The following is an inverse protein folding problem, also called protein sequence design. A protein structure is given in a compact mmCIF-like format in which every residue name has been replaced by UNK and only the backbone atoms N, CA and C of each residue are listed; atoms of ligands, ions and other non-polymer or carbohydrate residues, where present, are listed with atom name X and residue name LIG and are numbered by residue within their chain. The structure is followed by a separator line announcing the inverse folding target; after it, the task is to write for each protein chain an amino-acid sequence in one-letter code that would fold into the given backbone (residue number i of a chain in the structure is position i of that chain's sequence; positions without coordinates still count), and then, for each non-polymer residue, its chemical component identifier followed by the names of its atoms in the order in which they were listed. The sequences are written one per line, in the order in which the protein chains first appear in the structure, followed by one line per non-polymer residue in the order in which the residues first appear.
data_IF_845278978779
#
_entry.id   IF_845278978779
#
_cell.length_a   1.000
_cell.length_b   1.000
_cell.length_c   1.000
_cell.angle_alpha   90.00
_cell.angle_beta   90.00
_cell.angle_gamma   90.00
#
_symmetry.space_group_name_H-M   'P 1'
#
loop_
_entity.id
_entity.type
_entity.pdbx_description
1 polymer ?
#
# COMPACT_ATOMS: atom_id res chain seq x y z
N UNK A 1 13.62 29.14 -15.16
CA UNK A 1 12.65 28.50 -15.11
C UNK A 1 12.79 26.77 -14.91
N UNK A 2 11.91 26.54 -14.15
CA UNK A 2 11.90 24.53 -13.74
C UNK A 2 12.04 23.94 -15.02
N UNK A 3 13.10 22.69 -15.04
CA UNK A 3 13.00 21.85 -16.16
C UNK A 3 11.81 21.05 -15.96
N UNK A 4 11.57 20.02 -16.94
CA UNK A 4 10.54 19.27 -16.86
C UNK A 4 10.54 18.38 -15.78
N UNK A 5 11.74 17.89 -15.84
CA UNK A 5 11.96 16.54 -14.49
C UNK A 5 11.90 17.38 -13.81
N UNK A 6 12.15 18.61 -13.25
CA UNK A 6 11.78 19.06 -11.73
C UNK A 6 10.46 19.31 -11.36
N UNK A 7 9.83 19.70 -12.27
CA UNK A 7 8.32 19.56 -12.36
C UNK A 7 7.97 18.36 -11.79
N UNK A 8 8.44 17.07 -12.79
CA UNK A 8 7.31 16.10 -12.52
C UNK A 8 8.03 15.49 -10.96
N UNK A 9 9.02 15.85 -10.76
CA UNK A 9 9.70 15.47 -9.26
C UNK A 9 8.67 16.27 -8.15
N UNK A 10 8.50 17.11 -8.07
CA UNK A 10 7.71 18.26 -7.27
C UNK A 10 6.20 17.75 -7.38
N UNK A 11 5.50 16.91 -8.80
CA UNK A 11 4.10 16.32 -9.03
C UNK A 11 4.56 15.17 -8.07
N UNK A 12 5.43 14.10 -8.01
CA UNK A 12 5.31 13.11 -7.41
C UNK A 12 5.64 13.25 -5.91
N UNK A 13 6.71 13.86 -5.40
CA UNK A 13 6.40 14.93 -4.25
C UNK A 13 4.78 15.07 -3.49
N UNK A 14 4.30 15.83 -4.58
CA UNK A 14 2.72 16.43 -4.00
C UNK A 14 2.03 14.87 -3.42
N UNK A 15 2.19 14.34 -5.05
CA UNK A 15 1.12 13.04 -4.94
C UNK A 15 1.63 11.87 -4.01
N UNK A 16 2.60 11.31 -3.37
CA UNK A 16 2.93 10.63 -2.74
C UNK A 16 3.04 11.06 -1.41
N UNK A 17 3.43 11.94 -1.18
CA UNK A 17 3.08 12.74 0.06
C UNK A 17 1.38 12.95 0.76
N UNK A 18 0.93 13.59 -0.28
CA UNK A 18 -0.97 13.72 -0.10
C UNK A 18 -1.41 12.52 -0.13
N UNK A 19 -0.90 11.04 -0.85
CA UNK A 19 -1.47 9.87 -0.67
C UNK A 19 -2.11 9.21 0.18
N UNK A 20 -3.47 8.67 0.51
CA UNK A 20 -4.11 8.75 2.03
C UNK A 20 -3.81 7.06 1.59
N UNK A 21 -3.21 6.45 2.90
CA UNK A 21 -3.28 5.46 2.95
C UNK A 21 -4.32 5.12 3.75
N UNK A 22 -5.11 3.32 3.36
CA UNK A 22 -6.08 2.62 4.32
C UNK A 22 -6.14 1.48 4.91
N UNK A 23 -6.71 1.23 5.90
CA UNK A 23 -6.56 -0.37 6.64
C UNK A 23 -6.24 -1.53 5.66
N UNK A 24 -6.41 -1.98 4.45
CA UNK A 24 -6.42 -2.87 4.07
C UNK A 24 -5.01 -2.78 2.95
N UNK A 25 -4.14 -1.53 3.04
CA UNK A 25 -2.99 -1.63 1.97
C UNK A 25 -2.06 -2.05 3.38
N UNK A 26 -1.81 -1.33 4.71
CA UNK A 26 -1.80 -2.69 5.81
C UNK A 26 -2.09 -4.10 6.38
N UNK A 27 -3.17 -4.37 5.81
CA UNK A 27 -3.36 -5.54 5.73
C UNK A 27 -2.83 -6.88 5.09
N UNK A 28 -2.78 -5.74 3.49
CA UNK A 28 -1.93 -6.54 2.68
C UNK A 28 -0.75 -6.82 2.66
N UNK A 29 0.52 -5.81 3.37
CA UNK A 29 1.30 -6.33 3.76
C UNK A 29 1.98 -6.81 4.65
N UNK A 30 0.86 -6.82 5.95
CA UNK A 30 1.12 -7.61 7.09
C UNK A 30 0.70 -9.51 6.33
N UNK A 31 -0.09 -9.68 5.24
CA UNK A 31 -0.10 -10.95 5.03
C UNK A 31 0.71 -11.60 4.05
N UNK A 32 1.46 -10.70 3.17
CA UNK A 32 2.95 -10.62 2.99
C UNK A 32 3.95 -11.09 3.57
N UNK A 33 4.17 -10.73 4.70
CA UNK A 33 4.50 -10.58 5.88
C UNK A 33 6.19 -10.13 5.81
N UNK A 34 6.20 -9.26 4.51
CA UNK A 34 7.31 -8.22 4.29
C UNK A 34 7.51 -7.01 5.20
N UNK A 35 8.32 -5.91 5.79
CA UNK A 35 8.05 -5.00 6.15
C UNK A 35 7.48 -4.67 7.23
N UNK A 36 7.12 -5.36 8.17
CA UNK A 36 6.23 -5.62 9.36
C UNK A 36 6.60 -4.05 10.44
N UNK A 37 7.62 -3.33 10.03
CA UNK A 37 7.40 -2.13 10.99
C UNK A 37 6.87 -0.97 10.14
N UNK A 38 6.40 -1.46 8.96
CA UNK A 38 5.76 -0.05 8.40
C UNK A 38 4.10 -0.45 8.37
N UNK A 39 3.65 -1.75 9.51
CA UNK A 39 2.24 -1.94 9.20
C UNK A 39 1.70 -1.03 10.16
N UNK A 40 1.14 -0.38 10.48
CA UNK A 40 0.32 0.68 11.68
C UNK A 40 -0.86 0.52 11.72
N UNK A 41 -0.39 -0.85 12.80
CA UNK A 41 -1.56 -1.61 13.76
C UNK A 41 -2.59 -1.08 14.35
N UNK A 42 -2.15 0.10 14.54
CA UNK A 42 -3.21 0.96 15.36
C UNK A 42 -4.35 1.90 14.11
N UNK A 43 -4.28 1.81 13.33
CA UNK A 43 -4.96 2.18 11.83
C UNK A 43 -6.12 1.20 11.74
N UNK A 44 -5.80 -0.10 12.50
CA UNK A 44 -6.14 -1.22 11.64
C UNK A 44 -7.74 -1.81 13.08
N UNK A 45 -8.73 -1.43 12.45
CA UNK A 45 -10.27 -1.71 13.50
C UNK A 45 -9.89 -3.68 12.93
N UNK A 46 -10.58 -4.38 13.90
CA UNK A 46 -11.41 -5.51 14.17
C UNK A 46 -12.49 -5.50 12.32
N UNK A 47 -13.07 -4.87 12.21
CA UNK A 47 -14.05 -4.64 11.26
C UNK A 47 -13.38 -4.56 10.00
N UNK A 48 -12.10 -3.68 9.91
CA UNK A 48 -11.36 -3.85 8.54
C UNK A 48 -10.53 -5.11 8.25
N UNK A 49 -10.14 -6.14 9.16
CA UNK A 49 -9.56 -6.98 9.40
C UNK A 49 -10.72 -8.20 8.94
N UNK A 50 -11.83 -8.22 9.01
CA UNK A 50 -12.96 -8.77 9.01
C UNK A 50 -13.23 -8.47 7.44
N UNK A 51 -13.31 -7.40 7.02
CA UNK A 51 -13.68 -7.50 5.09
C UNK A 51 -12.75 -7.70 4.62
N UNK A 52 -11.17 -6.94 4.82
CA UNK A 52 -10.50 -7.45 4.38
C UNK A 52 -10.38 -9.10 3.83
N UNK A 53 -10.10 -9.82 4.99
CA UNK A 53 -10.43 -11.27 4.73
C UNK A 53 -11.62 -11.72 4.39
N UNK A 54 -12.68 -11.30 4.62
CA UNK A 54 -13.71 -11.62 3.24
C UNK A 54 -13.38 -11.54 1.92
N UNK A 55 -13.01 -10.26 1.63
CA UNK A 55 -12.59 -10.03 0.20
C UNK A 55 -11.37 -11.09 -0.49
N UNK A 56 -10.43 -11.18 0.57
CA UNK A 56 -9.33 -12.30 0.26
C UNK A 56 -9.79 -13.69 -0.18
N UNK A 57 -11.10 -13.71 0.62
CA UNK A 57 -11.21 -15.40 -0.04
C UNK A 57 -11.98 -15.64 -1.12
N UNK A 58 -12.63 -14.40 -1.82
CA UNK A 58 -13.01 -14.67 -2.94
C UNK A 58 -12.46 -14.32 -4.17
N UNK A 59 -10.84 -14.14 -4.29
CA UNK A 59 -9.91 -13.95 -5.11
C UNK A 59 -9.27 -15.10 -5.09
N UNK A 60 -9.47 -16.01 -6.17
CA UNK A 60 -8.79 -17.31 -6.40
C UNK A 60 -7.19 -17.26 -6.22
N UNK A 61 -6.84 -18.61 -5.59
CA UNK A 61 -5.88 -18.64 -4.86
C UNK A 61 -4.58 -18.60 -5.56
N UNK A 62 -4.04 -18.60 -7.11
CA UNK A 62 -3.38 -18.43 -7.52
C UNK A 62 -2.79 -17.04 -8.18
N UNK A 63 -4.17 -15.84 -7.52
CA UNK A 63 -4.11 -14.76 -8.05
C UNK A 63 -3.67 -13.85 -6.71
N UNK A 64 -3.92 -14.44 -5.63
CA UNK A 64 -3.45 -14.04 -3.74
C UNK A 64 -2.31 -13.40 -4.18
N UNK A 65 -1.66 -13.74 -4.33
CA UNK A 65 0.13 -12.78 -4.44
C UNK A 65 -0.56 -11.70 -5.24
N UNK A 66 -0.64 -11.66 -6.06
CA UNK A 66 -0.50 -10.25 -7.17
C UNK A 66 -1.77 -9.25 -6.70
N UNK A 67 -2.87 -9.72 -5.95
CA UNK A 67 -3.47 -8.88 -5.51
C UNK A 67 -3.32 -8.23 -4.24
N UNK A 68 -2.46 -9.26 -3.75
CA UNK A 68 -1.83 -8.37 -2.17
C UNK A 68 -0.76 -7.55 -2.09
N UNK A 69 0.00 -7.88 -3.52
CA UNK A 69 0.99 -6.77 -3.95
C UNK A 69 0.33 -5.63 -4.26
N UNK A 70 -0.74 -5.62 -4.96
CA UNK A 70 -1.08 -4.35 -5.65
C UNK A 70 -1.62 -3.42 -4.19
N UNK A 71 -2.44 -4.24 -2.90
CA UNK A 71 -2.75 -3.58 -1.97
C UNK A 71 -1.57 -2.79 -0.99
N UNK A 72 -0.26 -3.62 -1.28
CA UNK A 72 0.82 -3.00 0.05
C UNK A 72 1.80 -2.55 -0.83
N UNK A 73 1.29 -1.91 -1.91
CA UNK A 73 2.41 -1.22 -2.90
C UNK A 73 2.32 0.16 -2.52
N UNK A 74 1.34 0.90 -2.12
CA UNK A 74 1.13 2.04 -1.58
C UNK A 74 1.81 2.76 -0.21
N UNK A 75 2.17 1.45 0.53
CA UNK A 75 2.77 1.08 1.86
C UNK A 75 4.42 1.50 1.51
N UNK A 76 4.62 0.81 0.84
CA UNK A 76 6.00 0.60 -0.07
C UNK A 76 6.82 1.79 -0.75
N UNK A 77 5.79 2.56 -1.32
CA UNK A 77 5.83 3.65 -2.04
C UNK A 77 5.68 4.74 -0.82
N UNK A 78 5.02 4.96 -0.52
CA UNK A 78 5.23 6.03 0.37
C UNK A 78 6.48 5.93 1.16
N UNK A 79 6.64 4.93 1.60
CA UNK A 79 7.86 4.45 2.65
C UNK A 79 9.07 4.60 1.43
N UNK A 80 9.39 4.71 0.54
CA UNK A 80 10.33 4.57 -0.21
C UNK A 80 11.00 3.86 -0.80
N UNK A 81 10.48 2.43 -0.14
CA UNK A 81 11.00 0.99 -0.65
C UNK A 81 10.39 0.61 -1.78
N UNK A 82 9.85 1.11 -2.74
CA UNK A 82 9.64 1.17 -4.11
C UNK A 82 10.26 2.11 -4.75
N UNK A 83 10.70 1.95 -6.18
CA UNK A 83 11.13 3.09 -7.22
C UNK A 83 10.46 2.26 -7.92
N UNK A 84 9.83 2.95 -8.53
CA UNK A 84 9.39 2.77 -10.13
C UNK A 84 10.31 3.06 -11.34
#
# INVERSE_FOLDING_TARGET
MATPDEVAAEIDRQVIGGYRLFPSHYLALEAQGEAPELVARKAITRQDRERFNARLAEVPEPLRPYWLAQYANPVKHKAGRLTL
#
